data_IF_193781117897
#
_entry.id   IF_193781117897
#
_cell.length_a   1.000
_cell.length_b   1.000
_cell.length_c   1.000
_cell.angle_alpha   90.00
_cell.angle_beta   90.00
_cell.angle_gamma   90.00
#
_symmetry.space_group_name_H-M   'P 1'
#
loop_
_entity.id
_entity.type
_entity.pdbx_description
1 polymer ?
#
# COMPACT_ATOMS: atom_id res chain seq x y z
N UNK A 1 -10.50 -11.02 9.91
CA UNK A 1 -9.37 -12.51 10.37
C UNK A 1 -8.23 -11.47 10.95
N UNK A 2 -7.29 -11.24 9.88
CA UNK A 2 -6.10 -9.97 10.31
C UNK A 2 -6.06 -9.39 11.37
N UNK A 3 -6.79 -8.42 11.55
CA UNK A 3 -7.28 -7.16 12.47
C UNK A 3 -7.56 -7.89 13.34
N UNK A 4 -8.42 -8.75 13.98
CA UNK A 4 -8.10 -9.27 15.23
C UNK A 4 -7.27 -10.29 15.51
N UNK A 5 -6.52 -10.95 15.14
CA UNK A 5 -5.29 -11.92 15.61
C UNK A 5 -4.32 -10.25 15.52
N UNK A 6 -4.29 -9.14 15.46
CA UNK A 6 -3.05 -8.78 15.60
C UNK A 6 -3.73 -7.69 16.89
N UNK A 7 -4.96 -7.68 17.19
CA UNK A 7 -4.98 -7.48 18.57
C UNK A 7 -4.98 -8.32 19.65
N UNK A 8 -4.90 -9.67 19.48
CA UNK A 8 -4.79 -10.49 20.35
C UNK A 8 -3.63 -10.88 21.42
N UNK A 9 -2.10 -10.04 20.52
CA UNK A 9 -0.96 -10.03 20.72
C UNK A 9 -0.88 -8.66 21.51
N UNK A 10 -1.77 -7.92 21.63
CA UNK A 10 -1.68 -6.04 21.86
C UNK A 10 -2.68 -6.04 22.93
N UNK A 11 -2.30 -6.12 24.18
CA UNK A 11 -3.82 -5.78 25.03
C UNK A 11 -4.13 -4.38 24.68
N UNK A 12 -5.83 -3.92 25.10
CA UNK A 12 -6.68 -3.18 25.34
C UNK A 12 -7.22 -2.79 26.40
N UNK A 13 -7.31 -2.01 26.94
CA UNK A 13 -7.99 -1.88 28.63
C UNK A 13 -9.37 -1.60 27.69
N UNK A 14 -9.70 -1.41 27.12
CA UNK A 14 -11.36 -1.25 26.76
C UNK A 14 -11.44 -1.19 24.49
N UNK A 15 -12.69 -1.75 24.33
CA UNK A 15 -12.79 -1.81 22.94
C UNK A 15 -14.09 -0.61 22.95
N UNK A 16 -14.09 0.46 22.24
CA UNK A 16 -15.35 1.55 21.63
C UNK A 16 -15.50 1.72 20.14
N UNK A 17 -17.14 1.63 20.06
CA UNK A 17 -17.09 1.35 18.62
C UNK A 17 -18.49 2.42 18.35
N UNK A 18 -18.63 2.97 16.94
CA UNK A 18 -20.05 3.30 16.95
C UNK A 18 -20.70 2.32 17.01
N UNK A 19 -21.92 2.70 17.12
CA UNK A 19 -23.10 2.24 17.10
C UNK A 19 -23.96 1.19 15.63
N UNK A 20 -23.27 2.06 14.90
CA UNK A 20 -23.69 1.34 13.04
C UNK A 20 -22.94 0.19 13.35
N UNK A 21 -24.01 -0.89 12.64
CA UNK A 21 -23.84 -2.51 12.64
C UNK A 21 -22.40 -2.64 12.07
N UNK A 22 -22.02 -2.38 10.84
CA UNK A 22 -20.52 -3.06 10.39
C UNK A 22 -18.81 -2.31 11.13
N UNK A 23 -19.43 -1.07 12.36
CA UNK A 23 -18.54 -0.50 13.47
C UNK A 23 -18.36 -1.91 14.43
N UNK A 24 -19.83 -2.10 14.88
CA UNK A 24 -19.92 -3.14 16.15
C UNK A 24 -19.10 -4.61 16.08
N UNK A 25 -19.76 -5.16 14.84
CA UNK A 25 -19.45 -6.41 14.36
C UNK A 25 -17.48 -6.34 14.46
N UNK A 26 -17.15 -5.69 13.66
CA UNK A 26 -15.97 -5.22 13.63
C UNK A 26 -15.01 -4.95 15.33
N UNK A 27 -15.84 -4.42 16.04
CA UNK A 27 -15.41 -4.59 17.34
C UNK A 27 -15.45 -5.62 18.36
N UNK A 28 -16.62 -6.18 17.60
CA UNK A 28 -16.60 -7.69 18.65
C UNK A 28 -15.66 -8.25 18.30
N UNK A 29 -15.18 -8.80 17.32
CA UNK A 29 -13.92 -9.27 16.61
C UNK A 29 -12.89 -8.92 17.30
N UNK A 30 -12.57 -7.77 17.44
CA UNK A 30 -11.48 -6.70 18.39
C UNK A 30 -11.47 -7.37 20.14
N UNK A 31 -12.53 -7.14 20.36
CA UNK A 31 -13.32 -7.16 21.59
C UNK A 31 -13.12 -9.15 22.21
N UNK A 32 -13.34 -10.00 20.71
CA UNK A 32 -13.19 -11.21 21.84
C UNK A 32 -14.32 -11.49 22.60
N UNK A 33 -14.09 -12.90 23.10
CA UNK A 33 -14.57 -13.14 24.17
C UNK A 33 -13.62 -12.46 25.81
N UNK A 34 -13.24 -11.74 25.39
CA UNK A 34 -12.35 -11.34 26.69
C UNK A 34 -12.74 -10.07 27.06
N UNK A 35 -13.81 -9.17 26.15
CA UNK A 35 -14.15 -7.41 27.01
C UNK A 35 -15.62 -7.40 26.25
N UNK A 36 -16.04 -6.04 26.90
CA UNK A 36 -17.34 -5.89 26.32
C UNK A 36 -16.84 -4.87 25.38
N UNK A 37 -17.79 -4.53 24.30
CA UNK A 37 -17.91 -3.47 23.31
C UNK A 37 -18.48 -2.82 24.11
N UNK A 38 -17.90 -1.46 24.09
CA UNK A 38 -18.70 0.23 24.68
C UNK A 38 -19.38 0.99 23.14
N UNK A 39 -20.17 1.38 23.17
CA UNK A 39 -20.59 2.37 22.18
C UNK A 39 -20.85 3.57 22.86
N UNK A 40 -20.24 4.45 21.75
CA UNK A 40 -20.22 5.99 21.88
C UNK A 40 -20.92 6.39 20.63
N UNK A 41 -21.97 7.32 20.64
CA UNK A 41 -22.32 7.67 19.45
C UNK A 41 -21.70 8.86 18.55
N UNK A 42 -20.77 9.34 19.38
CA UNK A 42 -20.10 10.34 18.70
C UNK A 42 -18.68 9.90 17.82
N UNK A 43 -18.45 8.23 17.24
CA UNK A 43 -17.91 7.83 16.79
C UNK A 43 -18.73 7.69 15.39
N UNK A 44 -19.98 8.20 14.94
CA UNK A 44 -20.28 7.47 13.75
C UNK A 44 -19.95 8.25 12.60
N UNK A 45 -20.43 7.85 11.65
CA UNK A 45 -19.51 8.38 10.30
C UNK A 45 -20.21 9.74 9.96
N UNK A 46 -19.39 10.37 9.11
CA UNK A 46 -20.57 11.96 8.54
C UNK A 46 -21.65 11.85 8.12
N UNK A 47 -22.73 12.31 8.56
CA UNK A 47 -24.32 12.72 8.33
C UNK A 47 -23.92 13.52 6.17
N UNK A 48 -24.66 12.29 5.83
CA UNK A 48 -24.32 12.59 4.28
C UNK A 48 -25.48 13.44 4.40
N UNK A 49 -26.69 13.87 5.00
CA UNK A 49 -27.55 14.66 4.78
C UNK A 49 -28.78 14.20 3.62
N UNK A 50 -29.06 15.15 2.90
CA UNK A 50 -30.14 15.01 1.49
C UNK A 50 -29.26 14.15 0.58
N UNK A 51 -27.63 13.93 0.78
CA UNK A 51 -26.87 13.33 -0.28
C UNK A 51 -27.02 11.70 0.16
N UNK A 52 -27.45 11.03 1.07
CA UNK A 52 -27.30 9.75 1.55
C UNK A 52 -28.64 9.23 0.39
N UNK A 53 -27.39 8.11 0.13
CA UNK A 53 -28.15 7.40 -1.05
C UNK A 53 -28.04 7.59 -2.41
N UNK A 54 -27.73 8.55 -2.64
CA UNK A 54 -27.88 8.96 -3.70
C UNK A 54 -26.55 9.07 -4.61
N UNK A 55 -26.40 9.10 -6.06
CA UNK A 55 -25.61 8.92 -6.91
C UNK A 55 -24.67 10.26 -7.58
N UNK A 56 -23.28 10.11 -7.60
CA UNK A 56 -22.66 11.33 -7.95
C UNK A 56 -23.10 11.97 -9.12
N UNK A 57 -23.45 10.93 -9.97
CA UNK A 57 -24.56 11.84 -11.38
C UNK A 57 -25.56 12.44 -10.78
N UNK A 58 -26.23 11.94 -9.78
CA UNK A 58 -27.57 12.83 -9.41
C UNK A 58 -27.51 13.96 -8.57
N UNK A 59 -26.29 13.41 -7.51
CA UNK A 59 -26.06 15.02 -6.69
C UNK A 59 -25.47 15.73 -7.75
N UNK A 60 -24.76 16.01 -9.20
CA UNK A 60 -24.39 16.63 -9.71
C UNK A 60 -24.96 17.26 -10.29
N UNK A 61 -26.17 16.89 -10.87
CA UNK A 61 -26.99 17.46 -11.72
C UNK A 61 -28.48 18.29 -11.01
N UNK A 62 -28.37 17.61 -9.67
CA UNK A 62 -29.29 18.31 -8.57
C UNK A 62 -28.77 19.30 -7.99
N UNK A 63 -27.65 19.66 -7.20
CA UNK A 63 -26.94 20.95 -6.62
C UNK A 63 -25.48 20.89 -7.33
N UNK A 64 -25.86 21.71 -8.75
CA UNK A 64 -24.82 21.61 -9.51
C UNK A 64 -23.31 22.97 -9.04
N UNK A 65 -24.13 24.41 -8.66
CA UNK A 65 -22.94 25.03 -7.98
C UNK A 65 -22.89 24.55 -6.48
N UNK A 66 -23.42 23.69 -5.46
CA UNK A 66 -22.85 23.21 -4.38
C UNK A 66 -21.93 22.26 -4.61
N UNK A 67 -22.07 20.85 -5.81
CA UNK A 67 -21.21 19.86 -5.93
C UNK A 67 -19.86 20.80 -6.07
N UNK A 68 -19.60 21.48 -6.96
CA UNK A 68 -18.69 22.41 -7.45
C UNK A 68 -17.56 23.24 -6.37
N UNK A 69 -18.84 24.14 -5.49
CA UNK A 69 -18.32 24.67 -3.84
C UNK A 69 -17.59 23.95 -3.15
N UNK A 70 -18.36 22.62 -2.85
CA UNK A 70 -17.64 21.55 -2.29
C UNK A 70 -16.59 20.40 -2.92
N UNK A 71 -16.09 20.67 -4.07
CA UNK A 71 -15.19 19.91 -4.67
C UNK A 71 -14.11 20.91 -4.91
N UNK A 72 -14.15 22.38 -4.14
CA UNK A 72 -13.08 23.08 -3.89
C UNK A 72 -12.67 23.26 -2.64
N UNK A 73 -13.53 23.12 -1.64
CA UNK A 73 -13.50 23.20 0.27
C UNK A 73 -14.05 22.02 0.50
N UNK A 74 -13.94 20.88 0.18
CA UNK A 74 -14.06 19.45 0.57
C UNK A 74 -14.32 19.05 1.88
N UNK A 75 -13.24 20.00 3.07
CA UNK A 75 -13.17 19.85 4.28
C UNK A 75 -14.32 21.23 5.43
N UNK A 76 -14.82 21.68 4.47
CA UNK A 76 -16.09 22.49 5.42
C UNK A 76 -17.05 22.68 4.88
N UNK A 77 -17.47 22.51 3.79
CA UNK A 77 -18.87 22.48 2.81
C UNK A 77 -19.18 21.33 3.03
N UNK A 78 -20.33 21.16 4.10
CA UNK A 78 -21.25 19.86 4.25
C UNK A 78 -22.64 19.41 2.84
N UNK A 79 -22.62 18.32 2.46
CA UNK A 79 -23.99 18.38 2.02
C UNK A 79 -24.76 19.17 2.75
N UNK A 80 -26.33 19.55 2.00
CA UNK A 80 -27.72 19.97 2.44
C UNK A 80 -28.02 19.40 3.74
N UNK A 81 -28.17 19.68 4.94
CA UNK A 81 -28.40 19.18 6.21
C UNK A 81 -27.62 17.90 6.73
N UNK A 82 -26.65 17.52 5.71
CA UNK A 82 -25.30 16.88 6.71
C UNK A 82 -24.37 17.71 6.82
N UNK A 83 -23.10 16.69 7.73
CA UNK A 83 -21.90 17.35 8.77
C UNK A 83 -20.62 17.43 7.36
N UNK A 84 -20.16 18.43 7.18
CA UNK A 84 -18.59 18.66 7.43
C UNK A 84 -17.89 18.18 7.69
N UNK A 85 -16.58 17.69 6.90
CA UNK A 85 -15.89 17.00 7.58
C UNK A 85 -15.18 17.68 8.49
N UNK A 86 -15.03 18.73 8.84
CA UNK A 86 -14.39 19.69 9.98
C UNK A 86 -15.07 19.75 11.25
N UNK A 87 -16.69 19.18 11.12
CA UNK A 87 -17.55 19.23 12.34
C UNK A 87 -17.62 17.89 12.54
N UNK A 88 -17.61 16.77 12.12
CA UNK A 88 -17.45 15.82 12.33
C UNK A 88 -15.76 15.15 12.81
N UNK A 89 -14.66 15.80 12.79
CA UNK A 89 -13.54 16.16 13.46
C UNK A 89 -13.63 16.44 15.27
N UNK A 90 -14.90 17.98 14.72
CA UNK A 90 -14.20 18.18 16.60
C UNK A 90 -15.25 17.09 16.97
N UNK A 91 -16.73 16.51 16.20
CA UNK A 91 -17.64 15.61 17.25
C UNK A 91 -16.48 14.23 18.02
N UNK A 92 -15.59 14.14 16.91
CA UNK A 92 -14.91 12.62 16.85
C UNK A 92 -14.03 13.10 17.95
N UNK A 93 -13.15 14.06 18.25
CA UNK A 93 -12.39 14.98 18.82
C UNK A 93 -13.19 14.51 20.75
N UNK A 94 -14.20 14.91 20.41
CA UNK A 94 -15.14 15.62 22.34
C UNK A 94 -15.27 13.84 22.18
N UNK A 95 -15.91 13.04 21.36
CA UNK A 95 -15.79 11.67 22.19
C UNK A 95 -14.30 11.84 22.50
N UNK A 96 -12.98 11.18 21.99
CA UNK A 96 -12.33 10.32 22.20
C UNK A 96 -12.13 11.12 23.19
N UNK A 97 -11.89 12.14 24.10
CA UNK A 97 -11.71 12.76 25.24
C UNK A 97 -12.21 12.50 26.20
N UNK A 98 -14.07 12.07 25.75
CA UNK A 98 -14.76 11.36 26.68
C UNK A 98 -14.21 10.17 27.19
N UNK A 99 -14.07 9.37 25.90
CA UNK A 99 -13.35 7.85 26.35
C UNK A 99 -11.98 7.75 26.84
N UNK A 100 -11.13 8.36 26.90
CA UNK A 100 -9.26 8.75 27.34
C UNK A 100 -10.13 9.26 29.00
N UNK A 101 -10.73 9.90 29.11
CA UNK A 101 -11.24 10.20 30.29
C UNK A 101 -11.62 9.69 31.48
N UNK A 102 -12.20 8.41 31.09
CA UNK A 102 -12.75 6.78 31.67
C UNK A 102 -11.68 6.14 31.42
N UNK A 103 -10.69 5.74 30.96
CA UNK A 103 -10.02 4.71 30.96
C UNK A 103 -8.26 5.16 30.90
N UNK A 104 -7.73 3.76 31.98
CA UNK A 104 -6.02 3.80 32.07
C UNK A 104 -5.50 3.12 31.30
N UNK A 105 -4.98 3.47 30.03
CA UNK A 105 -3.81 3.51 29.17
C UNK A 105 -4.92 2.92 27.98
N UNK A 106 -4.25 2.28 27.22
CA UNK A 106 -4.61 2.06 25.22
C UNK A 106 -6.16 1.24 25.34
N UNK A 107 -6.78 2.01 24.42
CA UNK A 107 -7.82 1.45 23.88
C UNK A 107 -8.38 1.61 22.16
N UNK A 108 -8.51 0.74 21.78
CA UNK A 108 -8.95 0.06 20.87
C UNK A 108 -10.59 1.05 20.00
N UNK A 109 -10.43 1.67 19.41
CA UNK A 109 -11.76 2.78 18.86
C UNK A 109 -12.19 2.56 17.56
N UNK A 110 -13.27 1.53 17.13
CA UNK A 110 -13.86 1.77 16.04
C UNK A 110 -14.86 2.48 15.49
N UNK A 111 -14.07 3.09 14.49
CA UNK A 111 -15.04 4.18 13.42
C UNK A 111 -15.10 3.82 11.80
N UNK A 112 -15.17 5.25 11.40
CA UNK A 112 -15.27 5.45 9.87
C UNK A 112 -14.56 6.15 9.10
N UNK A 113 -14.23 6.14 7.97
CA UNK A 113 -13.15 6.47 7.40
C UNK A 113 -13.42 7.84 6.92
N UNK A 114 -14.85 8.62 6.87
CA UNK A 114 -15.22 10.35 6.43
C UNK A 114 -14.99 10.57 8.07
N UNK A 115 -14.99 10.69 9.12
CA UNK A 115 -15.04 11.19 10.43
C UNK A 115 -13.91 11.34 10.90
N UNK A 116 -13.27 9.85 10.82
CA UNK A 116 -11.45 10.20 10.92
C UNK A 116 -10.56 10.57 9.83
N UNK A 117 -10.61 10.59 9.03
CA UNK A 117 -10.01 11.44 8.07
C UNK A 117 -9.72 13.33 8.40
N UNK A 118 -11.05 13.22 8.88
CA UNK A 118 -11.40 15.24 9.53
C UNK A 118 -10.51 15.44 10.51
N UNK A 119 -10.40 14.11 11.69
CA UNK A 119 -9.83 14.03 12.83
C UNK A 119 -8.08 14.35 12.37
N UNK A 120 -7.89 13.15 11.17
CA UNK A 120 -6.26 13.08 11.23
C UNK A 120 -5.99 14.57 10.69
N UNK A 121 -6.48 14.82 9.50
CA UNK A 121 -5.67 16.27 9.08
C UNK A 121 -5.40 16.95 10.37
N UNK A 122 -7.28 17.94 11.66
CA UNK A 122 -6.10 17.95 12.45
C UNK A 122 -5.17 17.99 13.28
N UNK A 123 -5.17 16.61 13.55
CA UNK A 123 -3.61 16.23 14.23
C UNK A 123 -2.17 16.44 13.27
N UNK A 124 -2.44 15.99 12.14
CA UNK A 124 -1.29 15.91 11.01
C UNK A 124 -1.27 17.54 10.87
N UNK A 125 -1.66 18.49 11.31
CA UNK A 125 -1.95 19.89 10.88
C UNK A 125 -1.86 20.18 8.96
N UNK A 126 -2.86 18.75 8.93
CA UNK A 126 -2.94 19.32 7.48
C UNK A 126 -4.19 20.11 7.27
N UNK A 127 -4.14 20.87 5.96
CA UNK A 127 -5.67 21.24 5.32
C UNK A 127 -6.70 20.87 5.24
N UNK A 128 -7.61 20.64 5.98
CA UNK A 128 -8.90 20.02 5.86
C UNK A 128 -9.31 19.52 4.58
N UNK A 129 -8.88 20.38 3.33
CA UNK A 129 -9.36 20.66 2.23
C UNK A 129 -8.80 19.32 1.74
N UNK A 130 -7.75 18.67 2.64
CA UNK A 130 -7.24 17.20 1.75
C UNK A 130 -7.44 15.95 2.33
N UNK A 131 -8.04 16.11 3.44
CA UNK A 131 -9.39 14.95 3.71
C UNK A 131 -8.87 13.89 3.54
N UNK A 132 -9.26 13.65 1.65
CA UNK A 132 -9.15 12.84 0.89
C UNK A 132 -7.59 11.79 0.69
N UNK A 133 -6.44 12.54 1.21
CA UNK A 133 -5.31 12.16 0.63
C UNK A 133 -5.04 11.30 2.00
N UNK A 134 -5.84 11.59 3.17
CA UNK A 134 -5.60 10.81 4.36
C UNK A 134 -6.11 9.28 4.32
N UNK A 135 -5.17 8.52 4.26
CA UNK A 135 -5.04 6.91 4.08
C UNK A 135 -6.31 6.40 5.06
N UNK A 136 -7.40 5.81 4.72
CA UNK A 136 -8.11 4.65 5.58
C UNK A 136 -8.61 3.58 4.91
N UNK A 137 -7.90 2.38 4.74
CA UNK A 137 -8.26 1.03 3.97
C UNK A 137 -9.10 0.62 4.86
N UNK A 138 -9.72 -0.37 4.50
CA UNK A 138 -10.79 -1.12 5.41
C UNK A 138 -10.00 -1.85 6.31
N UNK A 139 -10.20 -2.13 7.45
CA UNK A 139 -9.42 -2.98 8.17
C UNK A 139 -7.68 -2.74 8.69
N UNK A 140 -7.73 -0.81 8.41
CA UNK A 140 -6.36 -0.45 8.32
C UNK A 140 -6.58 0.21 10.18
N UNK A 141 -5.42 0.39 10.46
CA UNK A 141 -4.78 0.82 12.32
C UNK A 141 -4.35 2.15 11.48
N UNK A 142 -5.19 3.47 12.66
CA UNK A 142 -4.38 4.69 12.88
C UNK A 142 -3.73 4.63 14.55
N UNK A 143 -2.98 4.94 14.75
CA UNK A 143 -2.08 5.04 16.08
C UNK A 143 -2.14 6.39 16.63
N UNK A 144 -2.66 6.72 17.52
CA UNK A 144 -2.95 8.13 17.70
C UNK A 144 -2.25 8.18 19.80
N UNK A 145 -1.29 8.89 20.21
CA UNK A 145 -0.97 9.06 21.15
C UNK A 145 -1.46 10.63 21.85
N UNK A 146 -2.00 10.51 22.66
CA UNK A 146 -2.72 11.17 23.59
C UNK A 146 -1.64 12.35 24.82
N UNK A 147 -1.83 13.26 25.08
CA UNK A 147 -0.99 13.85 26.31
C UNK A 147 -1.80 13.71 27.50
N UNK A 148 -0.99 13.87 28.17
CA UNK A 148 -1.83 14.11 29.61
C UNK A 148 -2.71 15.20 30.12
N UNK A 149 -3.41 16.06 29.12
CA UNK A 149 -3.81 17.09 29.05
C UNK A 149 -5.20 16.87 28.50
N UNK A 150 -5.03 15.50 27.56
CA UNK A 150 -6.55 15.77 26.19
C UNK A 150 -5.66 15.56 24.82
N UNK A 151 -4.98 16.75 24.87
CA UNK A 151 -4.37 17.15 23.59
C UNK A 151 -3.45 15.93 22.67
N UNK A 152 -3.98 15.36 21.55
CA UNK A 152 -3.30 14.83 20.05
C UNK A 152 -2.42 14.83 19.85
N UNK A 153 -1.02 14.70 20.67
CA UNK A 153 0.34 15.21 20.31
C UNK A 153 0.75 14.25 18.81
N UNK A 154 0.56 14.33 18.05
CA UNK A 154 1.53 14.54 16.97
C UNK A 154 2.49 13.37 16.95
N UNK A 155 2.50 12.01 17.71
CA UNK A 155 3.63 11.00 17.63
C UNK A 155 2.71 10.35 17.13
N UNK A 156 2.36 10.29 15.64
CA UNK A 156 1.25 9.39 14.97
C UNK A 156 2.69 8.19 14.87
N UNK A 157 2.57 6.59 14.95
CA UNK A 157 3.35 5.81 14.91
C UNK A 157 3.06 5.35 13.11
N UNK A 158 1.70 5.23 13.01
CA UNK A 158 1.10 4.94 11.80
C UNK A 158 -0.28 5.36 11.30
N UNK A 159 -0.84 5.64 10.56
CA UNK A 159 -1.85 5.94 9.71
C UNK A 159 -2.56 5.25 8.66
N UNK A 160 -3.90 4.70 8.90
CA UNK A 160 -4.31 3.45 8.25
C UNK A 160 -3.16 2.59 7.39
N UNK A 161 -2.64 2.10 8.44
CA UNK A 161 -1.97 0.78 7.56
C UNK A 161 -2.47 -0.51 8.18
N UNK A 162 -2.43 -1.51 7.37
CA UNK A 162 -2.90 -2.89 7.50
C UNK A 162 -1.91 -3.42 8.82
N UNK A 163 -2.86 -4.86 9.40
CA UNK A 163 -1.96 -4.96 10.09
C UNK A 163 -0.69 -5.98 9.55
N UNK A 164 -0.46 -6.71 8.34
CA UNK A 164 0.41 -7.11 7.82
C UNK A 164 0.85 -5.91 7.10
N UNK A 165 2.86 -6.17 6.79
CA UNK A 165 3.26 -5.52 5.78
C UNK A 165 3.31 -5.87 4.57
N UNK A 166 2.44 -6.43 3.92
CA UNK A 166 2.28 -6.41 2.82
C UNK A 166 1.11 -7.85 2.15
N UNK A 167 0.30 -7.55 1.11
CA UNK A 167 -0.74 -8.66 1.00
C UNK A 167 -0.32 -9.44 0.62
N UNK A 168 -1.31 -10.48 1.24
CA UNK A 168 -1.17 -12.01 0.42
C UNK A 168 -1.41 -12.25 -0.92
N UNK A 169 -0.89 -13.40 -1.49
CA UNK A 169 -1.35 -13.76 -2.72
C UNK A 169 -2.91 -13.37 -3.19
N UNK A 170 -3.81 -13.90 -2.33
CA UNK A 170 -5.74 -13.64 -2.76
C UNK A 170 -5.56 -11.92 -2.63
N UNK A 171 -5.31 -11.29 -1.97
CA UNK A 171 -5.04 -9.31 -1.62
C UNK A 171 -4.93 -9.21 -3.05
N UNK A 172 -2.94 -9.68 -3.07
CA UNK A 172 -2.62 -8.87 -4.41
C UNK A 172 -3.61 -9.13 -5.52
N UNK A 173 -4.62 -10.34 -6.24
CA UNK A 173 -5.54 -10.74 -7.29
C UNK A 173 -6.58 -9.38 -6.64
N UNK A 174 -7.08 -9.61 -5.93
CA UNK A 174 -8.52 -8.28 -5.58
C UNK A 174 -7.64 -7.02 -5.84
N UNK A 175 -6.66 -6.49 -5.64
CA UNK A 175 -6.04 -5.45 -5.59
C UNK A 175 -5.82 -5.26 -7.09
N UNK A 176 -5.43 -6.24 -8.29
CA UNK A 176 -5.32 -6.50 -9.56
C UNK A 176 -6.63 -6.09 -10.12
N UNK A 177 -7.54 -6.75 -9.74
CA UNK A 177 -8.92 -7.00 -10.35
C UNK A 177 -9.34 -5.46 -10.36
N UNK A 178 -9.32 -5.20 -8.50
CA UNK A 178 -9.77 -3.56 -8.48
C UNK A 178 -9.29 -2.24 -9.15
N UNK A 179 -7.90 -2.65 -9.39
CA UNK A 179 -7.23 -1.47 -10.09
C UNK A 179 -7.27 -2.12 -11.69
N UNK A 180 -7.95 -2.92 -12.38
CA UNK A 180 -8.20 -3.26 -14.04
C UNK A 180 -6.82 -3.33 -14.32
N UNK A 181 -6.57 -4.20 -14.20
CA UNK A 181 -4.80 -4.38 -13.76
C UNK A 181 -4.81 -5.45 -15.66
N UNK A 182 -3.91 -5.09 -16.94
CA UNK A 182 -4.21 -6.32 -17.78
C UNK A 182 -3.87 -7.29 -17.84
N UNK A 183 -4.18 -8.33 -18.44
CA UNK A 183 -3.79 -9.62 -18.66
C UNK A 183 -2.32 -9.98 -18.71
N UNK A 184 -1.12 -8.69 -19.73
CA UNK A 184 0.06 -9.04 -20.16
C UNK A 184 1.03 -8.26 -19.40
N UNK A 185 0.39 -6.98 -18.28
CA UNK A 185 1.12 -7.08 -17.34
C UNK A 185 0.99 -7.64 -15.97
N UNK A 186 -0.05 -8.50 -15.83
CA UNK A 186 0.03 -9.68 -14.81
C UNK A 186 0.80 -10.63 -14.81
N UNK A 187 0.93 -11.12 -16.40
CA UNK A 187 1.64 -12.18 -16.65
C UNK A 187 3.43 -11.66 -16.55
N UNK A 188 3.47 -10.70 -17.02
CA UNK A 188 4.79 -9.36 -16.57
C UNK A 188 5.15 -9.50 -14.74
N UNK A 189 4.24 -9.25 -14.17
CA UNK A 189 4.36 -9.18 -13.13
C UNK A 189 4.34 -10.26 -12.23
N UNK A 190 4.15 -11.59 -12.56
CA UNK A 190 4.33 -13.24 -11.94
C UNK A 190 5.47 -13.44 -12.45
N UNK A 191 5.95 -13.02 -13.92
CA UNK A 191 7.45 -13.55 -13.78
C UNK A 191 8.49 -12.71 -13.29
N UNK A 192 7.96 -11.71 -13.09
CA UNK A 192 9.10 -10.49 -12.47
C UNK A 192 9.16 -10.89 -10.54
N UNK A 193 7.83 -11.45 -10.15
CA UNK A 193 7.66 -11.59 -8.58
C UNK A 193 8.45 -12.94 -8.44
N UNK A 194 8.38 -14.07 -9.67
CA UNK A 194 8.82 -15.67 -9.72
C UNK A 194 10.10 -15.30 -9.59
N UNK A 195 10.95 -14.51 -10.12
CA UNK A 195 12.73 -14.60 -10.39
C UNK A 195 12.89 -13.97 -9.02
N UNK A 196 12.55 -12.24 -8.82
CA UNK A 196 12.95 -11.91 -7.53
C UNK A 196 12.78 -12.73 -6.23
N UNK A 197 11.82 -13.25 -6.05
CA UNK A 197 11.35 -14.64 -4.70
C UNK A 197 12.39 -15.45 -5.01
N UNK A 198 12.99 -15.98 -6.18
CA UNK A 198 13.82 -17.03 -6.14
C UNK A 198 14.96 -16.77 -5.65
N UNK A 199 15.68 -15.08 -5.74
CA UNK A 199 16.69 -14.65 -5.56
C UNK A 199 16.85 -14.24 -3.88
N UNK A 200 15.83 -13.92 -3.56
CA UNK A 200 15.70 -13.39 -1.91
C UNK A 200 15.42 -14.55 -1.03
N UNK A 201 15.15 -15.88 -1.42
CA UNK A 201 14.59 -16.86 -0.63
C UNK A 201 16.51 -17.82 -0.91
N UNK A 202 17.26 -17.92 -1.62
CA UNK A 202 18.69 -18.27 -1.89
C UNK A 202 19.44 -16.96 -0.69
N UNK A 203 19.38 -15.83 -1.13
CA UNK A 203 19.99 -14.46 -0.02
C UNK A 203 19.94 -14.64 1.16
N UNK A 204 18.28 -14.70 1.97
CA UNK A 204 17.86 -15.36 3.08
C UNK A 204 18.49 -16.48 3.53
N UNK A 205 18.78 -17.25 2.82
CA UNK A 205 19.56 -19.05 3.20
C UNK A 205 21.07 -18.37 3.42
N UNK A 206 21.62 -17.64 2.84
CA UNK A 206 23.07 -17.11 3.17
C UNK A 206 23.32 -16.10 4.10
N UNK A 207 21.99 -15.70 4.72
CA UNK A 207 22.26 -14.61 5.68
C UNK A 207 21.71 -13.09 5.62
N UNK A 208 21.54 -12.94 4.09
CA UNK A 208 20.90 -11.70 4.31
C UNK A 208 19.45 -11.27 4.49
N UNK A 209 19.56 -10.29 4.89
CA UNK A 209 18.24 -9.56 5.72
C UNK A 209 17.34 -9.10 4.53
N UNK A 210 16.84 -10.44 3.85
CA UNK A 210 15.94 -9.97 3.21
C UNK A 210 14.41 -10.17 2.87
N UNK A 211 13.28 -10.21 2.78
CA UNK A 211 11.84 -11.25 3.05
C UNK A 211 11.98 -10.79 1.43
N UNK A 212 11.36 -12.42 1.24
CA UNK A 212 11.36 -13.19 -0.01
C UNK A 212 9.68 -12.78 -0.41
N UNK A 213 8.63 -12.84 0.29
CA UNK A 213 7.21 -12.71 0.58
C UNK A 213 7.08 -11.44 0.31
N UNK A 214 7.60 -10.27 1.27
CA UNK A 214 7.84 -8.93 0.53
C UNK A 214 7.96 -8.78 -0.67
N UNK A 215 9.60 -9.20 -1.35
CA UNK A 215 9.85 -8.97 -2.41
C UNK A 215 8.39 -9.30 -3.91
N UNK A 216 8.35 -11.08 -3.66
CA UNK A 216 7.53 -11.59 -4.52
C UNK A 216 6.19 -10.95 -4.34
N UNK A 217 5.24 -10.13 -3.74
CA UNK A 217 4.16 -9.44 -3.35
C UNK A 217 4.50 -7.81 -4.17
N UNK A 218 5.63 -7.54 -4.13
CA UNK A 218 6.19 -6.01 -4.75
C UNK A 218 5.76 -6.54 -5.84
N UNK A 219 6.76 -7.82 -6.20
CA UNK A 219 6.74 -8.19 -8.30
C UNK A 219 5.28 -8.12 -8.76
N UNK A 220 4.19 -8.43 -8.06
CA UNK A 220 3.14 -8.58 -8.36
C UNK A 220 2.10 -7.68 -8.13
N UNK A 221 2.71 -6.68 -7.76
CA UNK A 221 1.68 -5.29 -8.07
C UNK A 221 2.69 -4.01 -8.51
N UNK A 222 3.84 -4.34 -8.56
CA UNK A 222 5.03 -3.37 -9.04
C UNK A 222 4.45 -1.86 -10.07
N UNK A 223 3.67 -2.98 -11.50
CA UNK A 223 2.85 -2.30 -12.21
C UNK A 223 1.24 -2.30 -11.88
N UNK A 224 1.07 -2.05 -11.00
CA UNK A 224 -0.42 -2.27 -10.38
C UNK A 224 -1.07 -0.74 -11.39
N UNK A 225 -0.64 0.43 -11.32
CA UNK A 225 -0.75 1.62 -12.18
C UNK A 225 -0.29 1.78 -13.75
N UNK A 226 0.18 0.41 -14.50
CA UNK A 226 1.02 0.10 -15.56
C UNK A 226 0.38 1.67 -16.45
N UNK A 227 -1.00 1.69 -16.39
CA UNK A 227 -1.66 2.40 -18.07
C UNK A 227 -2.08 4.19 -17.28
N UNK A 228 -1.29 4.32 -16.17
CA UNK A 228 -1.20 5.78 -15.80
C UNK A 228 0.21 6.42 -15.81
N UNK A 229 -0.10 8.21 -15.93
CA UNK A 229 0.99 8.95 -15.85
C UNK A 229 1.81 8.45 -14.79
N UNK A 230 3.02 8.17 -14.80
CA UNK A 230 4.50 8.11 -13.68
C UNK A 230 3.95 7.08 -13.39
N UNK A 231 3.90 5.59 -13.58
CA UNK A 231 2.76 4.87 -13.00
C UNK A 231 3.71 4.09 -11.30
N UNK A 232 4.91 4.13 -11.60
CA UNK A 232 5.79 3.90 -9.85
C UNK A 232 5.13 4.80 -9.31
N UNK A 233 4.79 6.34 -9.41
CA UNK A 233 4.60 7.07 -8.52
C UNK A 233 2.83 6.44 -7.99
N UNK A 234 2.16 6.03 -9.25
CA UNK A 234 0.84 6.28 -8.72
C UNK A 234 0.38 4.66 -8.57
N UNK A 235 1.08 3.77 -8.88
CA UNK A 235 1.01 2.42 -8.08
C UNK A 235 1.62 2.51 -6.56
N UNK A 236 2.33 3.35 -5.84
CA UNK A 236 3.05 3.65 -4.63
C UNK A 236 1.97 4.64 -4.26
N UNK A 237 1.30 5.06 -4.31
CA UNK A 237 0.08 6.12 -4.21
C UNK A 237 -1.44 5.09 -3.46
N UNK A 238 -1.33 4.14 -4.87
CA UNK A 238 -2.62 2.78 -4.43
C UNK A 238 -1.52 2.31 -2.96
N UNK A 239 -0.86 1.81 -3.19
CA UNK A 239 -0.88 1.04 -1.72
C UNK A 239 -0.53 1.42 -1.11
N UNK A 240 -0.11 2.78 -0.91
CA UNK A 240 -0.64 3.48 0.73
C UNK A 240 -1.51 4.04 1.40
N UNK A 241 -2.97 4.40 -0.23
CA UNK A 241 -4.26 4.05 0.34
C UNK A 241 -4.76 3.07 1.05
N UNK A 242 -4.13 1.66 -0.16
CA UNK A 242 -4.69 0.64 0.63
C UNK A 242 -3.86 -0.07 1.85
N UNK A 243 -3.35 0.54 2.50
CA UNK A 243 -2.69 0.48 3.13
C UNK A 243 -1.14 -0.65 3.85
N UNK A 244 -0.50 -0.20 2.69
CA UNK A 244 0.48 -0.61 2.85
C UNK A 244 2.18 0.10 2.24
N UNK A 245 2.07 1.02 3.45
CA UNK A 245 3.54 2.03 3.00
C UNK A 245 5.19 1.42 2.72
N UNK A 246 5.12 0.53 3.28
CA UNK A 246 6.44 -0.26 3.07
C UNK A 246 6.19 -0.83 1.68
N UNK A 247 5.52 -1.91 1.25
CA UNK A 247 5.70 -1.98 -0.02
C UNK A 247 5.56 -0.61 -1.10
N UNK A 248 4.81 0.24 -0.70
CA UNK A 248 4.59 1.69 -1.83
C UNK A 248 6.05 2.53 -1.84
N UNK A 249 7.04 2.30 -1.02
CA UNK A 249 8.41 2.71 -0.97
C UNK A 249 9.48 1.78 -1.80
N UNK A 250 9.13 0.48 -2.23
CA UNK A 250 9.83 -0.41 -2.50
C UNK A 250 9.38 -0.05 -3.96
N UNK A 251 7.92 0.07 -4.73
CA UNK A 251 7.68 -0.21 -6.01
C UNK A 251 7.91 1.36 -6.22
N UNK A 252 7.73 2.62 -5.70
CA UNK A 252 7.55 4.07 -6.14
C UNK A 252 9.04 4.26 -6.82
N UNK A 253 10.07 3.34 -6.76
CA UNK A 253 11.71 3.83 -7.73
C UNK A 253 12.23 3.01 -8.07
N UNK A 254 11.16 1.59 -8.34
CA UNK A 254 11.56 0.23 -8.82
C UNK A 254 11.93 0.60 -10.73
N UNK A 255 11.88 1.55 -11.10
CA UNK A 255 12.78 2.07 -12.46
C UNK A 255 13.50 2.92 -12.49
N UNK A 256 14.43 3.32 -11.20
CA UNK A 256 15.87 3.86 -10.66
C UNK A 256 16.16 3.77 -9.48
N UNK A 257 17.14 3.35 -9.53
CA UNK A 257 17.97 3.29 -7.85
C UNK A 257 18.29 4.82 -7.71
N UNK A 258 18.28 5.22 -6.38
CA UNK A 258 19.06 6.32 -5.84
C UNK A 258 20.08 6.77 -4.88
N UNK A 259 20.77 7.56 -4.83
CA UNK A 259 21.87 7.48 -3.49
C UNK A 259 22.88 6.45 -3.49
N UNK A 260 23.09 5.87 -4.61
CA UNK A 260 24.18 4.78 -4.51
C UNK A 260 23.82 3.09 -4.17
N UNK A 261 22.20 3.22 -3.69
CA UNK A 261 21.51 2.05 -3.79
C UNK A 261 21.89 0.85 -4.56
N UNK A 262 22.64 0.71 -5.42
CA UNK A 262 23.08 0.02 -6.17
C UNK A 262 24.54 -1.08 -6.31
N UNK A 263 25.13 -0.57 -5.17
CA UNK A 263 25.93 -1.07 -4.49
C UNK A 263 25.63 -2.26 -3.12
N UNK A 264 23.95 -2.39 -2.65
CA UNK A 264 23.62 -3.24 -2.08
C UNK A 264 22.50 -4.05 -2.78
N UNK A 265 22.37 -5.37 -1.75
CA UNK A 265 21.24 -6.15 -2.06
C UNK A 265 19.98 -5.97 -1.31
N UNK A 266 19.00 -5.47 -1.43
CA UNK A 266 17.81 -4.99 -1.12
C UNK A 266 16.55 -5.67 -1.48
N UNK A 267 15.28 -5.22 -0.75
CA UNK A 267 14.35 -5.35 -1.63
C UNK A 267 13.77 -4.87 -2.85
N UNK A 268 14.40 -3.18 -2.39
CA UNK A 268 14.34 -2.92 -3.69
C UNK A 268 15.32 -3.00 -4.76
N UNK A 269 16.37 -3.41 -4.81
CA UNK A 269 17.32 -3.13 -5.96
C UNK A 269 17.26 -4.88 -6.42
N UNK A 270 16.60 -5.41 -5.71
CA UNK A 270 16.46 -6.96 -6.29
C UNK A 270 15.25 -6.60 -7.00
N UNK A 271 14.15 -5.88 -6.87
CA UNK A 271 12.96 -6.05 -7.60
C UNK A 271 13.26 -5.28 -8.96
N UNK A 272 14.06 -4.00 -9.10
CA UNK A 272 14.20 -3.53 -9.85
C UNK A 272 15.48 -4.25 -10.52
N UNK A 273 16.20 -4.60 -10.14
CA UNK A 273 17.16 -6.08 -11.67
C UNK A 273 15.56 -7.24 -12.00
N UNK A 274 15.19 -7.64 -11.40
CA UNK A 274 13.85 -8.42 -11.71
C UNK A 274 13.00 -8.13 -12.70
N UNK A 275 13.32 -6.95 -13.24
CA UNK A 275 11.75 -5.91 -13.73
C UNK A 275 12.69 -5.77 -15.30
N UNK A 276 14.01 -5.22 -14.78
CA UNK A 276 15.09 -5.23 -16.05
C UNK A 276 15.57 -6.88 -16.84
N UNK A 277 15.45 -7.33 -16.25
CA UNK A 277 16.00 -9.19 -16.23
C UNK A 277 14.57 -9.50 -17.00
N UNK A 278 13.47 -8.96 -17.28
CA UNK A 278 12.35 -9.59 -17.62
C UNK A 278 11.44 -8.86 -18.85
N UNK A 279 11.16 -9.71 -19.75
CA UNK A 279 10.85 -8.83 -20.91
C UNK A 279 9.70 -9.76 -21.37
N UNK A 280 8.32 -9.23 -21.66
CA UNK A 280 7.05 -9.50 -21.03
C UNK A 280 6.86 -10.60 -19.92
N UNK A 281 6.59 -11.96 -19.99
CA UNK A 281 6.56 -12.50 -19.17
C UNK A 281 7.55 -13.72 -19.11
N UNK A 282 8.88 -13.72 -19.41
CA UNK A 282 9.86 -14.17 -19.54
C UNK A 282 11.30 -13.25 -19.01
N UNK A 283 12.34 -14.03 -18.78
CA UNK A 283 13.20 -13.98 -18.51
C UNK A 283 14.40 -13.55 -19.74
N UNK A 284 15.13 -12.63 -19.55
CA UNK A 284 16.10 -12.18 -20.49
C UNK A 284 17.72 -11.68 -19.68
N UNK A 285 18.60 -11.44 -20.56
CA UNK A 285 20.04 -10.47 -20.18
C UNK A 285 19.75 -9.14 -20.24
N UNK A 286 20.77 -8.99 -19.35
CA UNK A 286 20.46 -7.40 -19.13
C UNK A 286 20.87 -6.56 -20.24
N UNK A 287 21.65 -7.37 -21.33
CA UNK A 287 22.74 -6.96 -22.39
C UNK A 287 21.53 -6.43 -23.52
N UNK A 288 20.29 -7.97 -23.42
CA UNK A 288 19.72 -7.68 -24.56
C UNK A 288 18.80 -7.00 -24.62
N UNK A 289 18.22 -6.78 -23.06
CA UNK A 289 17.17 -6.01 -22.16
C UNK A 289 16.94 -4.42 -22.98
N UNK A 290 18.34 -4.23 -22.49
CA UNK A 290 18.83 -2.67 -23.24
C UNK A 290 18.88 -2.48 -24.33
N UNK A 291 19.44 -3.48 -25.31
CA UNK A 291 19.58 -3.38 -26.52
C UNK A 291 18.26 -3.35 -27.18
N UNK A 292 17.34 -3.78 -26.79
CA UNK A 292 15.72 -4.17 -26.95
C UNK A 292 15.45 -2.61 -27.05
N UNK A 293 15.31 -1.96 -25.46
CA UNK A 293 14.67 -0.96 -25.71
C UNK A 293 15.72 0.48 -25.92
N UNK A 294 16.98 0.61 -26.40
CA UNK A 294 17.59 1.40 -26.81
C UNK A 294 16.62 2.33 -28.03
N UNK A 295 16.19 1.78 -29.06
CA UNK A 295 15.63 2.33 -30.37
C UNK A 295 14.24 3.54 -29.61
N UNK A 296 14.39 3.42 -28.02
CA UNK A 296 13.15 4.18 -28.25
C UNK A 296 13.34 4.73 -27.54
N UNK A 297 14.46 5.70 -26.81
CA UNK A 297 15.77 6.43 -26.30
C UNK A 297 15.87 7.95 -27.25
N UNK A 298 14.50 8.49 -27.64
CA UNK A 298 15.11 9.57 -29.35
C UNK A 298 15.37 10.96 -28.59
N UNK A 299 15.54 11.35 -27.43
CA UNK A 299 15.97 12.22 -27.13
C UNK A 299 17.29 11.90 -25.92
N UNK A 300 18.50 13.10 -26.11
CA UNK A 300 19.99 13.20 -24.90
C UNK A 300 19.27 12.38 -23.69
N UNK A 301 18.54 13.24 -23.50
CA UNK A 301 17.90 12.79 -22.03
C UNK A 301 17.72 11.29 -21.55
N UNK A 302 16.46 10.96 -22.51
CA UNK A 302 16.13 9.78 -22.56
C UNK A 302 17.43 8.37 -22.82
N UNK A 303 18.50 8.94 -23.37
CA UNK A 303 19.56 7.90 -23.45
C UNK A 303 20.58 7.87 -22.45
N UNK A 304 20.35 9.29 -21.68
CA UNK A 304 21.62 9.78 -20.54
C UNK A 304 21.09 8.43 -19.39
N UNK A 305 19.40 8.69 -19.60
CA UNK A 305 18.69 7.57 -18.50
C UNK A 305 18.67 6.25 -18.22
N UNK A 306 18.85 5.81 -19.43
CA UNK A 306 18.72 4.30 -20.28
C UNK A 306 20.41 3.74 -20.02
N UNK A 307 21.09 4.57 -20.09
CA UNK A 307 22.56 4.39 -19.88
C UNK A 307 22.59 3.83 -18.55
N UNK A 308 22.25 5.21 -17.46
CA UNK A 308 22.51 5.12 -15.90
C UNK A 308 21.68 3.92 -15.64
N UNK A 309 20.46 3.25 -15.83
CA UNK A 309 19.49 2.44 -15.63
C UNK A 309 20.00 0.97 -15.81
N UNK A 310 20.75 0.90 -17.20
CA UNK A 310 21.98 -0.19 -17.34
C UNK A 310 22.84 -0.43 -16.71
N UNK A 311 23.72 0.89 -16.13
CA UNK A 311 24.69 0.51 -15.08
C UNK A 311 24.44 0.62 -13.89
N UNK A 312 23.50 0.70 -13.55
CA UNK A 312 22.63 0.16 -11.98
C UNK A 312 22.17 -1.40 -12.27
N UNK A 313 21.76 -1.91 -13.42
CA UNK A 313 21.39 -3.11 -13.34
C UNK A 313 22.54 -3.78 -13.14
N UNK A 314 23.85 -3.74 -13.74
CA UNK A 314 24.88 -4.48 -13.87
C UNK A 314 25.47 -4.39 -12.69
N UNK A 315 25.29 -3.14 -11.81
CA UNK A 315 26.13 -3.06 -10.56
C UNK A 315 25.19 -4.30 -9.67
N UNK A 316 24.36 -3.99 -9.84
CA UNK A 316 23.55 -4.61 -9.06
C UNK A 316 23.42 -6.43 -9.09
N UNK A 317 23.58 -6.42 -10.49
CA UNK A 317 23.63 -7.80 -11.18
C UNK A 317 25.06 -8.46 -10.26
N UNK A 318 26.19 -7.57 -10.44
CA UNK A 318 27.28 -8.02 -9.92
C UNK A 318 27.65 -8.32 -8.26
N UNK A 319 27.14 -7.69 -7.47
CA UNK A 319 26.51 -7.66 -5.98
C UNK A 319 25.80 -8.87 -6.19
N UNK A 320 24.69 -9.48 -6.94
CA UNK A 320 24.11 -10.35 -6.78
C UNK A 320 24.64 -11.69 -7.34
N UNK A 321 25.71 -11.68 -8.03
CA UNK A 321 26.39 -13.01 -8.91
C UNK A 321 27.52 -12.74 -7.23
N UNK A 322 28.36 -12.30 -6.61
CA UNK A 322 28.62 -12.10 -6.04
C UNK A 322 28.53 -12.61 -4.79
N UNK A 323 27.63 -12.36 -4.07
CA UNK A 323 26.36 -12.52 -3.00
C UNK A 323 26.60 -14.38 -3.05
N UNK A 324 25.63 -15.08 -4.28
CA UNK A 324 25.44 -16.07 -4.36
C UNK A 324 26.42 -17.41 -4.89
N UNK A 325 27.58 -16.90 -5.54
CA UNK A 325 28.96 -17.29 -5.98
C UNK A 325 28.43 -17.83 -7.58
N UNK A 326 29.36 -17.79 -8.18
CA UNK A 326 29.52 -17.32 -10.14
C UNK A 326 28.59 -19.54 -10.54
N UNK A 327 28.29 -20.30 -10.08
CA UNK A 327 27.67 -21.43 -10.22
C UNK A 327 26.58 -21.71 -10.37
N UNK A 328 26.14 -20.92 -8.83
CA UNK A 328 24.78 -20.52 -8.61
C UNK A 328 24.15 -19.73 -9.03
N UNK A 329 24.70 -18.44 -9.11
CA UNK A 329 24.08 -17.80 -10.30
C UNK A 329 24.09 -17.61 -11.64
N UNK A 330 24.69 -18.58 -12.41
CA UNK A 330 24.52 -19.23 -13.35
C UNK A 330 23.52 -19.94 -13.66
N UNK A 331 22.68 -20.77 -12.74
CA UNK A 331 21.27 -21.37 -12.22
C UNK A 331 20.10 -19.87 -12.01
N UNK A 332 20.74 -19.07 -11.35
CA UNK A 332 19.71 -18.28 -10.62
C UNK A 332 19.10 -17.47 -11.82
N UNK A 333 20.12 -16.95 -12.93
CA UNK A 333 19.58 -16.36 -14.03
C UNK A 333 19.51 -17.14 -15.21
N UNK A 334 19.54 -18.52 -14.88
CA UNK A 334 19.05 -19.12 -16.09
C UNK A 334 19.91 -19.10 -17.39
N UNK A 335 21.38 -19.01 -17.25
CA UNK A 335 21.94 -19.17 -17.94
C UNK A 335 22.65 -20.56 -18.40
N UNK A 336 22.40 -21.35 -17.31
CA UNK A 336 22.77 -23.06 -17.08
C UNK A 336 22.28 -23.80 -18.20
N UNK A 337 22.59 -24.94 -18.85
CA UNK A 337 21.90 -25.99 -19.67
C UNK A 337 20.83 -26.66 -19.37
N UNK A 338 20.75 -26.38 -18.41
CA UNK A 338 19.39 -27.18 -17.61
C UNK A 338 17.90 -26.54 -17.93
N UNK A 339 18.27 -25.27 -17.26
CA UNK A 339 17.15 -24.35 -16.84
C UNK A 339 15.86 -23.80 -18.31
N UNK A 340 16.48 -24.69 -19.60
CA UNK A 340 14.92 -24.06 -20.43
C UNK A 340 13.71 -24.99 -20.74
N UNK A 341 13.84 -26.30 -20.57
CA UNK A 341 13.15 -27.42 -20.37
C UNK A 341 11.77 -26.69 -19.72
N UNK A 342 11.94 -26.39 -18.36
CA UNK A 342 10.84 -26.82 -17.48
C UNK A 342 10.29 -25.24 -17.48
N UNK A 343 10.49 -23.99 -18.23
CA UNK A 343 9.65 -22.96 -17.63
C UNK A 343 8.38 -22.41 -17.89
N UNK A 344 7.49 -22.80 -18.79
CA UNK A 344 6.57 -22.90 -19.40
C UNK A 344 5.14 -22.89 -19.03
N UNK A 345 5.73 -24.62 -18.25
CA UNK A 345 4.73 -25.17 -17.54
C UNK A 345 4.00 -24.39 -16.14
N UNK A 346 5.60 -23.97 -15.44
CA UNK A 346 5.49 -23.73 -14.15
C UNK A 346 5.06 -22.20 -13.73
N UNK A 347 5.21 -21.28 -14.58
CA UNK A 347 4.51 -20.12 -14.23
C UNK A 347 2.76 -20.51 -14.68
N UNK A 348 2.29 -21.12 -15.25
CA UNK A 348 1.37 -21.57 -16.00
C UNK A 348 0.02 -21.92 -14.31
N UNK A 349 1.04 -22.95 -13.57
CA UNK A 349 0.38 -23.49 -12.33
C UNK A 349 0.39 -22.41 -11.22
N UNK A 350 1.40 -21.37 -11.00
CA UNK A 350 1.13 -20.75 -10.28
C UNK A 350 0.54 -19.26 -10.42
N UNK A 351 0.38 -19.07 -11.94
CA UNK A 351 -0.78 -18.04 -11.95
C UNK A 351 -2.29 -18.71 -11.38
N UNK A 352 -2.29 -19.35 -11.64
CA UNK A 352 -3.69 -20.30 -11.48
C UNK A 352 -3.94 -20.35 -9.85
N UNK A 353 -3.19 -20.80 -8.89
CA UNK A 353 -3.03 -20.78 -7.32
C UNK A 353 -3.57 -19.09 -6.75
#
# INVERSE_FOLDING_TARGET
MELASWFKSRCVEAVYSSPLSRCMETAEYIAGEQQRVHVEEGLVELDAGEWENMEFTEIRSRYPQLYEERGRSIGTVPPPGGESFARGAERLQDALNRILGNTRGDVAVVTHCGVSRGLMCGILGWDINRVLEVPQPYGGISRILADDDGGFRGFYEQTGVKPLLYPDHGICRRLSDRYSVPEHIRLHEAAVARLAHQWAVRLKRLGYDIDPELLRTAGLLHDIARLKPDHARAGARILRMEGYPVMAGIIQCHHRLEGGEESGLTERTLLFLADKMTLEDRMVDIDERFRQSAPKCTTPQARENHRLQYNQAQAVRHCLESAMGSLEAADAFGTSPQASVDRKARIREWAAG
#
